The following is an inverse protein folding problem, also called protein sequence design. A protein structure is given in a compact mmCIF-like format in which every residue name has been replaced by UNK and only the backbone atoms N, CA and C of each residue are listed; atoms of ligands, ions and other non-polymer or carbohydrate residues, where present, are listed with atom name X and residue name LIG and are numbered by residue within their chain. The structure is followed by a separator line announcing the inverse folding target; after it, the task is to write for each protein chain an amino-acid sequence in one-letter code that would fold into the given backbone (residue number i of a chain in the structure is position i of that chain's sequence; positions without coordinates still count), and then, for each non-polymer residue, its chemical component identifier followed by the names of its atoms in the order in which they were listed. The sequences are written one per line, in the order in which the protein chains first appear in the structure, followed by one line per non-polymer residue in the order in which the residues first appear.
data_IF_459722610485
#
_entry.id   IF_459722610485
#
_cell.length_a   1.000
_cell.length_b   1.000
_cell.length_c   1.000
_cell.angle_alpha   90.00
_cell.angle_beta   90.00
_cell.angle_gamma   90.00
#
_symmetry.space_group_name_H-M   'P 1'
#
loop_
_entity.id
_entity.type
_entity.pdbx_description
1 polymer ?
#
# COMPACT_ATOMS: atom_id res chain seq x y z
N UNK A 1 -54.86 -60.72 28.35
CA UNK A 1 -54.10 -61.07 27.10
C UNK A 1 -54.26 -59.76 26.03
N UNK A 2 -53.71 -59.03 25.73
CA UNK A 2 -53.17 -58.09 24.43
C UNK A 2 -54.46 -56.92 24.06
N UNK A 3 -53.77 -55.83 24.21
CA UNK A 3 -53.66 -54.57 23.27
C UNK A 3 -54.92 -53.63 23.23
N UNK A 4 -54.35 -52.67 23.86
CA UNK A 4 -54.55 -51.63 22.44
C UNK A 4 -55.81 -50.72 22.00
N UNK A 5 -56.51 -49.10 22.35
CA UNK A 5 -56.58 -48.17 21.44
C UNK A 5 -57.71 -48.23 20.59
N UNK A 6 -58.52 -47.19 21.66
CA UNK A 6 -59.47 -46.30 20.98
C UNK A 6 -58.94 -44.91 19.46
N UNK A 7 -60.27 -44.68 19.00
CA UNK A 7 -60.17 -43.82 18.23
C UNK A 7 -61.60 -42.85 18.31
N UNK A 8 -61.34 -41.72 18.27
CA UNK A 8 -62.33 -40.58 18.03
C UNK A 8 -63.49 -40.53 18.58
N UNK A 9 -63.88 -39.32 18.90
CA UNK A 9 -64.53 -38.59 18.58
C UNK A 9 -65.16 -36.78 18.98
N UNK A 10 -65.20 -35.90 18.66
CA UNK A 10 -65.62 -34.28 19.15
C UNK A 10 -67.17 -34.04 19.27
N UNK A 11 -67.60 -33.14 20.13
CA UNK A 11 -68.37 -31.88 19.95
C UNK A 11 -69.10 -32.16 21.57
N UNK A 12 -68.33 -30.33 22.05
CA UNK A 12 -69.09 -29.15 22.05
C UNK A 12 -69.97 -28.79 22.96
N UNK A 13 -70.31 -27.27 23.18
CA UNK A 13 -71.69 -26.56 24.03
C UNK A 13 -71.39 -26.29 25.03
N UNK A 14 -71.02 -25.32 25.85
CA UNK A 14 -71.90 -24.04 26.36
C UNK A 14 -71.04 -22.70 26.80
N UNK A 15 -71.94 -21.70 26.30
CA UNK A 15 -72.66 -21.04 26.46
C UNK A 15 -72.53 -20.04 27.74
N UNK A 16 -73.32 -18.66 27.56
CA UNK A 16 -72.88 -17.25 28.19
C UNK A 16 -72.90 -17.33 29.46
N UNK A 17 -72.78 -16.09 29.47
CA UNK A 17 -73.06 -14.77 31.03
C UNK A 17 -72.92 -15.14 32.15
N UNK A 18 -72.32 -14.19 32.43
CA UNK A 18 -71.96 -13.77 33.99
C UNK A 18 -72.79 -13.28 34.88
N UNK A 19 -72.94 -12.84 36.11
CA UNK A 19 -72.70 -11.73 36.81
C UNK A 19 -71.54 -11.32 38.26
N UNK A 20 -70.98 -9.90 38.25
CA UNK A 20 -70.88 -9.18 39.01
C UNK A 20 -70.32 -10.19 40.56
N UNK A 21 -69.12 -9.59 41.08
CA UNK A 21 -69.38 -8.56 42.52
C UNK A 21 -67.45 -8.06 42.83
N UNK A 22 -67.23 -6.67 43.39
CA UNK A 22 -66.26 -6.60 43.34
C UNK A 22 -65.43 -7.17 45.07
N UNK A 23 -63.90 -7.30 44.80
CA UNK A 23 -63.46 -6.60 45.42
C UNK A 23 -61.75 -6.83 45.12
N UNK A 24 -61.47 -5.25 45.89
CA UNK A 24 -59.83 -5.16 45.75
C UNK A 24 -58.82 -6.26 45.84
N UNK A 25 -57.67 -5.61 45.03
CA UNK A 25 -56.11 -6.09 45.34
C UNK A 25 -55.24 -5.48 44.14
N UNK A 26 -54.42 -5.08 44.09
CA UNK A 26 -52.96 -4.72 43.50
C UNK A 26 -52.51 -6.26 42.79
N UNK A 27 -52.49 -5.92 41.94
CA UNK A 27 -51.12 -6.33 41.25
C UNK A 27 -51.96 -6.15 39.45
N UNK A 28 -51.17 -5.49 38.72
CA UNK A 28 -50.73 -5.71 37.18
C UNK A 28 -49.70 -6.65 36.97
N UNK A 29 -50.28 -7.52 36.31
CA UNK A 29 -49.41 -8.77 35.88
C UNK A 29 -48.71 -8.56 34.49
N UNK A 30 -47.55 -7.75 34.46
CA UNK A 30 -46.70 -8.13 33.36
C UNK A 30 -47.16 -8.28 32.14
N UNK A 31 -47.06 -6.82 31.33
CA UNK A 31 -46.85 -7.08 30.27
C UNK A 31 -45.70 -6.35 30.40
N UNK A 32 -44.77 -7.33 30.13
CA UNK A 32 -43.37 -7.12 29.61
C UNK A 32 -43.38 -6.87 28.01
N UNK A 33 -43.94 -5.38 27.69
CA UNK A 33 -43.26 -4.88 26.33
C UNK A 33 -41.77 -4.55 26.76
N UNK A 34 -40.81 -5.90 26.20
CA UNK A 34 -39.31 -5.99 26.02
C UNK A 34 -39.63 -4.98 24.28
N UNK A 35 -39.47 -3.95 24.92
CA UNK A 35 -38.58 -3.10 23.75
C UNK A 35 -37.27 -3.72 24.14
N UNK A 36 -37.36 -4.53 22.89
CA UNK A 36 -36.09 -4.57 22.48
C UNK A 36 -34.95 -3.75 21.58
N UNK A 37 -34.80 -2.63 22.15
CA UNK A 37 -33.72 -1.75 21.85
C UNK A 37 -32.88 -2.92 21.42
N UNK A 38 -32.81 -3.16 19.78
CA UNK A 38 -32.10 -3.65 18.94
C UNK A 38 -31.32 -2.65 18.81
N UNK A 39 -30.01 -3.00 20.17
CA UNK A 39 -29.04 -2.43 20.33
C UNK A 39 -28.24 -2.16 18.79
N UNK A 40 -28.05 -0.93 18.39
CA UNK A 40 -27.49 -0.97 16.25
C UNK A 40 -26.33 -2.37 16.68
N UNK A 41 -27.21 -3.48 15.81
CA UNK A 41 -26.06 -4.04 15.06
C UNK A 41 -25.87 -3.21 13.95
N UNK A 42 -24.63 -2.40 14.47
CA UNK A 42 -23.39 -1.86 13.56
C UNK A 42 -23.26 -2.51 12.19
N UNK A 43 -24.00 -3.09 11.30
CA UNK A 43 -23.35 -3.76 10.79
C UNK A 43 -22.35 -3.47 9.99
N UNK A 44 -20.92 -4.35 10.39
CA UNK A 44 -19.60 -3.49 10.18
C UNK A 44 -20.02 -3.95 8.62
N UNK A 45 -19.65 -2.70 8.28
CA UNK A 45 -19.58 -2.53 6.64
C UNK A 45 -18.27 -3.29 5.99
N UNK A 46 -18.95 -4.46 5.35
CA UNK A 46 -18.26 -5.46 4.79
C UNK A 46 -16.48 -4.84 4.30
N UNK A 47 -15.57 -4.92 4.84
CA UNK A 47 -14.04 -4.57 4.11
C UNK A 47 -13.99 -4.84 2.59
N UNK A 48 -13.76 -3.59 1.94
CA UNK A 48 -13.27 -3.80 0.86
C UNK A 48 -12.19 -3.55 0.15
N UNK A 49 -11.70 -3.61 -1.40
CA UNK A 49 -10.34 -3.03 -1.55
C UNK A 49 -10.80 -2.65 -2.81
N UNK A 50 -10.49 -1.26 -2.54
CA UNK A 50 -9.89 -0.59 -3.90
C UNK A 50 -8.81 -0.91 -4.88
N UNK A 51 -9.03 -0.40 -6.28
CA UNK A 51 -7.62 -0.72 -6.56
C UNK A 51 -6.84 0.04 -7.29
N UNK A 52 -6.91 1.89 -6.45
CA UNK A 52 -6.02 2.78 -5.98
C UNK A 52 -5.97 2.88 -4.61
N UNK A 53 -4.08 2.67 -4.16
CA UNK A 53 -3.63 2.55 -2.88
C UNK A 53 -2.57 3.81 -2.90
N UNK A 54 -3.04 4.33 -1.42
CA UNK A 54 -1.90 5.89 -1.42
C UNK A 54 -1.39 5.11 0.25
N UNK A 55 -0.18 5.44 -0.21
CA UNK A 55 0.79 4.93 1.18
C UNK A 55 1.80 6.20 1.35
N UNK A 56 2.46 5.95 2.52
CA UNK A 56 3.21 6.77 2.95
C UNK A 56 4.04 6.05 3.37
N UNK A 57 5.44 6.14 3.21
CA UNK A 57 6.67 5.56 3.81
C UNK A 57 7.46 5.96 4.26
N UNK A 58 8.73 5.49 5.28
CA UNK A 58 9.88 5.96 6.43
C UNK A 58 10.67 4.68 6.18
N UNK A 59 11.74 4.86 5.92
CA UNK A 59 12.67 4.29 5.94
C UNK A 59 13.73 4.41 6.40
N UNK A 60 14.01 3.91 7.46
CA UNK A 60 15.25 4.29 8.52
C UNK A 60 16.39 3.31 8.13
N UNK A 61 17.65 3.50 7.44
CA UNK A 61 18.74 2.70 6.92
C UNK A 61 19.68 3.11 7.54
N UNK A 62 19.96 2.41 8.97
CA UNK A 62 21.44 2.67 9.52
C UNK A 62 22.47 1.70 8.85
N UNK A 63 22.19 0.76 8.39
CA UNK A 63 23.20 -0.20 7.69
C UNK A 63 23.43 -0.01 6.80
N UNK A 64 23.24 0.62 5.62
CA UNK A 64 23.79 0.45 4.62
C UNK A 64 24.08 1.74 3.86
N UNK A 65 23.08 2.65 3.84
CA UNK A 65 22.97 4.26 3.62
C UNK A 65 23.11 5.10 4.94
N UNK A 66 23.00 4.85 5.60
CA UNK A 66 22.55 6.11 6.87
C UNK A 66 21.57 6.85 6.67
N UNK A 67 20.58 6.95 5.58
CA UNK A 67 19.57 7.43 5.02
C UNK A 67 18.10 7.21 5.94
N UNK A 68 17.84 8.50 5.98
CA UNK A 68 16.22 8.50 6.39
C UNK A 68 15.96 8.91 4.95
N UNK A 69 14.92 7.98 4.65
CA UNK A 69 13.64 8.14 3.51
C UNK A 69 12.64 8.63 3.67
N UNK A 70 11.47 9.60 3.76
CA UNK A 70 10.26 9.79 3.56
C UNK A 70 10.01 10.12 2.00
N UNK A 71 8.48 9.03 1.80
CA UNK A 71 7.88 8.94 0.72
C UNK A 71 6.69 8.92 0.72
N UNK A 72 5.68 9.43 -0.43
CA UNK A 72 4.52 9.02 -1.08
C UNK A 72 4.46 8.82 -1.90
N UNK A 73 3.63 7.41 -2.32
CA UNK A 73 3.43 6.64 -3.00
C UNK A 73 1.86 6.35 -3.24
N UNK A 74 1.26 6.56 -4.65
CA UNK A 74 0.19 6.73 -4.98
C UNK A 74 0.18 5.55 -6.45
N UNK A 75 -0.94 4.59 -6.10
CA UNK A 75 -0.64 3.31 -6.64
C UNK A 75 -2.00 2.96 -7.26
N UNK A 76 -2.07 2.48 -8.27
CA UNK A 76 -3.26 1.66 -9.30
C UNK A 76 -3.17 0.77 -10.15
N UNK A 77 -3.96 -0.35 -10.15
CA UNK A 77 -3.93 -1.03 -11.13
C UNK A 77 -5.27 -0.58 -12.67
N UNK A 78 -5.85 0.49 -12.18
CA UNK A 78 -6.68 0.81 -13.09
C UNK A 78 -6.65 1.82 -13.90
N UNK A 79 -6.54 1.55 -15.22
CA UNK A 79 -6.35 3.13 -16.19
C UNK A 79 -7.98 4.61 -15.38
N UNK A 80 -8.86 3.65 -14.85
CA UNK A 80 -9.65 5.03 -14.79
C UNK A 80 -8.90 5.45 -13.72
N UNK A 81 -8.36 5.45 -13.27
CA UNK A 81 -7.98 6.36 -11.81
C UNK A 81 -6.49 7.18 -12.55
N UNK A 82 -5.81 6.07 -13.46
CA UNK A 82 -4.22 6.57 -13.69
C UNK A 82 -4.75 6.61 -15.77
N UNK A 83 -4.73 7.51 -15.41
CA UNK A 83 -5.09 7.74 -17.36
C UNK A 83 -4.09 8.20 -18.15
N UNK A 84 -3.25 6.97 -18.77
CA UNK A 84 -2.13 7.32 -19.62
C UNK A 84 -2.83 7.54 -21.03
N UNK A 85 -2.31 8.29 -21.56
CA UNK A 85 -2.42 8.45 -23.06
C UNK A 85 -2.47 7.32 -23.86
N UNK A 86 -3.77 7.19 -24.61
CA UNK A 86 -4.57 5.95 -25.41
C UNK A 86 -3.20 5.51 -26.27
N UNK A 87 -2.34 6.32 -27.18
CA UNK A 87 -1.73 5.75 -27.73
C UNK A 87 -0.33 5.09 -27.26
N UNK A 88 -0.17 5.30 -26.28
CA UNK A 88 1.01 4.96 -25.00
C UNK A 88 0.38 3.25 -24.86
N UNK A 89 -0.53 4.09 -23.79
CA UNK A 89 -1.64 2.66 -23.57
C UNK A 89 -0.95 1.28 -24.70
N UNK A 90 -1.90 1.67 -25.84
CA UNK A 90 -1.69 1.05 -26.99
C UNK A 90 -0.54 -0.07 -26.99
N UNK A 91 0.01 1.17 -27.19
CA UNK A 91 1.72 0.01 -27.93
C UNK A 91 2.31 -0.36 -26.15
N UNK A 92 2.11 -0.20 -25.12
CA UNK A 92 2.09 -1.01 -24.08
C UNK A 92 1.58 -2.36 -24.22
N UNK A 93 0.14 -2.61 -24.37
CA UNK A 93 -0.96 -3.70 -23.88
C UNK A 93 -0.27 -4.40 -25.45
N UNK A 94 0.40 -3.67 -26.68
CA UNK A 94 0.56 -5.01 -27.70
C UNK A 94 2.25 -5.14 -27.88
N UNK A 95 3.04 -5.32 -26.71
CA UNK A 95 3.97 -5.44 -26.99
C UNK A 95 4.85 -6.11 -25.49
N UNK A 96 5.17 -7.65 -25.38
CA UNK A 96 5.79 -7.99 -24.24
C UNK A 96 6.94 -7.96 -23.19
N UNK A 97 7.75 -7.84 -24.26
CA UNK A 97 9.17 -7.39 -24.40
C UNK A 97 9.06 -6.36 -23.35
N UNK A 98 8.45 -5.14 -23.07
CA UNK A 98 8.59 -4.48 -22.12
C UNK A 98 8.06 -4.77 -20.46
N UNK A 99 9.12 -4.38 -20.12
CA UNK A 99 8.75 -5.16 -18.41
C UNK A 99 8.38 -3.46 -17.26
N UNK A 100 8.44 -2.59 -17.69
CA UNK A 100 8.92 -1.34 -17.26
C UNK A 100 9.10 0.12 -17.68
N UNK A 101 8.24 1.07 -17.89
CA UNK A 101 8.44 2.53 -18.22
C UNK A 101 8.89 3.20 -17.11
N UNK A 102 9.64 4.28 -16.58
CA UNK A 102 9.68 4.70 -15.56
C UNK A 102 10.65 6.47 -15.95
N UNK A 103 10.03 7.13 -15.36
CA UNK A 103 9.72 8.57 -15.38
C UNK A 103 10.40 9.45 -14.24
N UNK A 104 11.42 9.90 -14.05
CA UNK A 104 12.21 10.17 -12.85
C UNK A 104 12.65 11.63 -13.25
N UNK A 105 12.90 12.40 -11.94
CA UNK A 105 14.27 13.66 -11.87
C UNK A 105 14.89 13.11 -10.81
N UNK A 106 15.21 11.82 -10.02
CA UNK A 106 16.37 11.27 -9.30
C UNK A 106 17.72 11.53 -9.73
N UNK A 107 18.57 11.69 -8.79
CA UNK A 107 19.98 12.91 -9.13
C UNK A 107 20.83 11.53 -10.24
N UNK A 108 20.86 10.48 -9.82
CA UNK A 108 21.15 9.70 -10.46
C UNK A 108 20.08 8.22 -11.01
N UNK A 109 19.72 8.24 -11.97
CA UNK A 109 18.74 7.10 -12.45
C UNK A 109 19.98 5.99 -13.11
N UNK A 110 20.62 6.66 -13.73
CA UNK A 110 22.02 4.76 -14.13
C UNK A 110 23.24 5.69 -13.99
N UNK A 111 24.21 5.02 -13.73
CA UNK A 111 25.47 5.30 -13.91
C UNK A 111 26.26 6.40 -15.13
N UNK A 112 26.53 7.62 -14.54
CA UNK A 112 26.97 8.47 -16.10
C UNK A 112 26.11 9.58 -16.21
N UNK A 113 24.58 9.48 -15.55
CA UNK A 113 23.56 10.24 -16.01
C UNK A 113 23.40 11.16 -14.47
N UNK A 114 23.82 12.45 -14.34
CA UNK A 114 23.66 13.54 -13.39
C UNK A 114 22.65 14.57 -13.44
N UNK A 115 22.03 14.91 -12.48
CA UNK A 115 21.12 15.95 -12.50
C UNK A 115 20.35 16.67 -13.81
N UNK A 116 19.50 15.30 -14.06
CA UNK A 116 18.55 15.44 -15.94
C UNK A 116 17.69 14.50 -15.40
N UNK A 117 16.18 15.09 -15.70
CA UNK A 117 15.09 13.61 -16.44
C UNK A 117 15.65 12.58 -16.73
N UNK A 118 14.90 11.48 -16.51
CA UNK A 118 15.13 10.13 -17.08
C UNK A 118 13.92 9.83 -17.06
N UNK A 119 14.09 8.82 -18.50
CA UNK A 119 13.33 7.96 -19.40
C UNK A 119 13.86 6.83 -19.16
N UNK A 120 13.44 5.25 -18.16
CA UNK A 120 14.31 4.53 -18.63
C UNK A 120 13.03 3.33 -19.06
N UNK A 121 13.36 2.58 -20.29
CA UNK A 121 12.51 1.94 -20.81
C UNK A 121 13.24 0.75 -20.69
N UNK A 122 12.73 -0.29 -19.79
CA UNK A 122 13.42 -1.74 -19.10
C UNK A 122 12.47 -3.01 -20.31
N UNK A 123 13.56 -3.92 -20.34
CA UNK A 123 12.94 -5.03 -21.26
C UNK A 123 13.28 -6.38 -20.34
N UNK A 124 12.87 -7.12 -21.30
CA UNK A 124 13.45 -8.60 -20.79
C UNK A 124 14.71 -8.83 -21.21
N UNK A 125 15.83 -9.26 -20.41
CA UNK A 125 17.36 -9.52 -21.32
C UNK A 125 16.63 -11.30 -21.46
N UNK A 126 16.85 -11.72 -22.81
CA UNK A 126 16.85 -13.16 -23.04
C UNK A 126 18.47 -13.70 -22.91
N UNK A 127 18.09 -14.73 -21.87
CA UNK A 127 19.31 -15.45 -21.41
C UNK A 127 19.66 -16.13 -22.78
N UNK A 128 21.02 -16.21 -22.90
CA UNK A 128 21.40 -17.34 -23.85
C UNK A 128 21.25 -17.26 -25.92
N UNK A 129 21.04 -15.59 -25.77
CA UNK A 129 21.00 -15.56 -27.56
C UNK A 129 22.05 -13.97 -27.47
N UNK A 130 22.58 -13.89 -28.09
CA UNK A 130 23.49 -12.58 -28.45
C UNK A 130 23.96 -11.57 -27.51
N UNK A 131 25.11 -12.47 -27.08
CA UNK A 131 25.90 -11.30 -26.46
C UNK A 131 24.86 -10.47 -25.66
N UNK A 132 26.49 -9.26 -25.17
CA UNK A 132 25.92 -8.15 -24.45
C UNK A 132 25.36 -7.09 -25.73
N UNK A 133 26.73 -6.74 -26.18
CA UNK A 133 26.20 -6.11 -27.57
C UNK A 133 24.68 -6.33 -28.35
N UNK A 134 23.94 -7.24 -29.20
CA UNK A 134 23.08 -7.49 -29.77
C UNK A 134 21.92 -7.05 -28.23
N UNK A 135 21.93 -7.98 -27.05
CA UNK A 135 21.28 -6.93 -25.92
C UNK A 135 20.91 -5.73 -25.47
N UNK A 136 21.91 -5.23 -25.95
CA UNK A 136 21.76 -3.85 -25.95
C UNK A 136 21.25 -3.41 -27.10
N UNK A 137 21.64 -3.54 -28.57
CA UNK A 137 20.63 -3.27 -29.78
C UNK A 137 19.30 -3.64 -29.36
N UNK A 138 18.54 -4.86 -29.34
CA UNK A 138 17.20 -5.32 -29.25
C UNK A 138 17.11 -3.97 -28.30
N UNK A 139 17.34 -3.67 -26.98
CA UNK A 139 16.84 -2.85 -26.07
C UNK A 139 16.97 -1.43 -26.94
N UNK A 140 17.46 -0.92 -27.35
CA UNK A 140 17.88 0.46 -27.90
C UNK A 140 16.46 0.48 -28.58
N UNK A 141 16.50 -0.57 -29.73
CA UNK A 141 15.30 -0.78 -30.94
C UNK A 141 14.09 -0.13 -30.54
N UNK A 142 13.49 -1.39 -29.28
CA UNK A 142 12.43 -1.25 -28.13
C UNK A 142 12.46 0.00 -27.71
N UNK A 143 13.07 0.47 -27.20
CA UNK A 143 13.31 2.10 -26.39
C UNK A 143 13.14 3.17 -27.78
N UNK A 144 13.80 3.06 -28.56
CA UNK A 144 13.51 3.90 -29.37
C UNK A 144 12.68 4.39 -30.52
N UNK A 145 11.36 2.71 -30.11
CA UNK A 145 10.54 3.16 -30.86
C UNK A 145 9.44 3.59 -29.35
N UNK A 146 9.52 3.76 -28.20
CA UNK A 146 8.36 3.93 -27.50
C UNK A 146 8.90 5.18 -27.04
N UNK A 147 9.90 6.25 -27.11
CA UNK A 147 10.35 7.35 -26.46
C UNK A 147 9.42 8.27 -27.25
N UNK A 148 9.01 8.18 -28.53
CA UNK A 148 8.44 9.26 -29.08
C UNK A 148 6.75 9.79 -28.39
N UNK A 149 6.36 8.24 -28.17
CA UNK A 149 5.17 8.37 -27.76
C UNK A 149 5.41 9.04 -26.13
N UNK A 150 6.17 8.62 -24.90
CA UNK A 150 6.67 9.11 -24.23
C UNK A 150 6.54 10.27 -24.01
N UNK A 151 7.82 11.07 -25.16
CA UNK A 151 7.67 12.47 -25.10
C UNK A 151 6.40 13.35 -25.14
N UNK A 152 5.31 12.76 -26.39
CA UNK A 152 4.38 13.75 -26.22
C UNK A 152 3.15 13.17 -25.67
N UNK A 153 2.97 12.01 -24.51
CA UNK A 153 2.46 11.89 -23.47
C UNK A 153 2.49 13.10 -22.42
N UNK A 154 3.73 12.87 -22.13
CA UNK A 154 4.53 13.60 -20.64
C UNK A 154 4.74 15.05 -21.20
N UNK A 155 4.84 15.34 -22.44
CA UNK A 155 5.24 16.87 -23.31
C UNK A 155 6.82 17.08 -22.95
N UNK A 156 7.54 16.40 -22.46
CA UNK A 156 8.89 16.02 -22.93
C UNK A 156 10.34 15.96 -23.50
N UNK A 157 10.90 16.23 -23.51
CA UNK A 157 11.76 15.97 -24.97
C UNK A 157 13.19 15.73 -24.54
N UNK A 158 13.42 14.38 -24.00
CA UNK A 158 14.16 13.13 -23.60
C UNK A 158 14.92 12.74 -25.01
N UNK A 159 16.52 13.09 -25.02
CA UNK A 159 17.38 12.25 -25.88
C UNK A 159 17.94 11.24 -25.42
N UNK A 160 18.18 10.01 -26.58
CA UNK A 160 19.11 8.60 -26.30
C UNK A 160 20.23 9.33 -25.45
N UNK A 161 20.46 8.53 -24.08
CA UNK A 161 21.64 8.14 -23.29
C UNK A 161 22.37 7.39 -23.40
N UNK A 162 21.77 6.23 -22.61
CA UNK A 162 22.69 4.94 -22.99
C UNK A 162 21.74 3.62 -22.99
N UNK A 163 22.57 2.77 -23.10
CA UNK A 163 22.22 1.45 -22.68
C UNK A 163 22.65 0.51 -21.48
N UNK A 164 21.57 0.54 -20.53
CA UNK A 164 22.37 -0.35 -19.18
C UNK A 164 21.62 -1.80 -19.15
N UNK A 165 22.66 -2.55 -18.59
CA UNK A 165 22.47 -4.15 -18.23
C UNK A 165 22.45 -3.82 -17.01
N UNK A 166 21.68 -4.65 -16.18
CA UNK A 166 21.77 -4.53 -15.13
C UNK A 166 21.92 -5.85 -14.56
N UNK A 167 23.24 -6.13 -13.90
CA UNK A 167 23.66 -7.34 -13.46
C UNK A 167 23.92 -7.74 -11.66
N UNK A 168 23.08 -7.08 -11.09
CA UNK A 168 23.61 -6.84 -10.02
C UNK A 168 21.78 -6.88 -8.99
N UNK A 169 21.72 -7.91 -8.62
CA UNK A 169 20.25 -7.94 -7.40
C UNK A 169 20.27 -7.81 -6.19
N UNK A 170 22.00 -7.52 -5.66
CA UNK A 170 22.46 -7.64 -3.74
C UNK A 170 21.14 -6.54 -3.43
N UNK A 171 20.95 -4.83 -4.06
CA UNK A 171 20.04 -4.47 -3.22
C UNK A 171 18.32 -4.97 -3.30
N UNK A 172 18.02 -5.35 -4.73
CA UNK A 172 16.65 -6.49 -4.78
C UNK A 172 16.82 -7.27 -3.43
N UNK A 173 17.89 -8.14 -3.56
CA UNK A 173 17.73 -9.27 -2.45
C UNK A 173 18.16 -9.10 -1.05
N UNK A 174 18.86 -7.66 -0.53
CA UNK A 174 18.05 -7.13 1.00
C UNK A 174 17.14 -6.58 1.06
N UNK A 175 16.27 -5.88 0.01
CA UNK A 175 15.22 -6.01 0.29
C UNK A 175 14.05 -6.35 0.06
N UNK A 176 14.45 -7.76 -0.71
CA UNK A 176 13.55 -8.87 -0.86
C UNK A 176 12.84 -8.60 -1.76
N UNK A 177 13.05 -7.27 -2.67
CA UNK A 177 12.49 -6.90 -3.96
C UNK A 177 12.77 -7.80 -5.51
N UNK A 178 12.21 -7.83 -6.44
CA UNK A 178 11.60 -9.01 -7.74
C UNK A 178 12.03 -8.77 -8.35
N UNK A 179 12.92 -7.46 -8.76
CA UNK A 179 14.25 -7.11 -9.74
C UNK A 179 13.64 -7.12 -10.53
N UNK A 180 12.33 -7.20 -11.10
CA UNK A 180 12.05 -7.39 -12.58
C UNK A 180 11.44 -5.63 -12.86
N UNK A 181 12.15 -4.83 -12.21
CA UNK A 181 12.55 -3.09 -12.95
C UNK A 181 13.96 -2.79 -13.01
N UNK A 182 14.80 -3.16 -12.49
CA UNK A 182 16.30 -3.17 -12.40
C UNK A 182 17.49 -4.20 -11.10
N UNK A 183 16.94 -5.67 -11.62
CA UNK A 183 17.30 -6.71 -11.63
C UNK A 183 18.35 -7.65 -12.38
N UNK A 184 18.98 -8.19 -12.69
CA UNK A 184 20.11 -8.98 -13.15
C UNK A 184 19.42 -9.48 -14.59
N UNK A 185 17.76 -9.20 -14.45
CA UNK A 185 17.17 -10.17 -15.83
C UNK A 185 16.93 -8.29 -16.78
N UNK A 186 16.95 -7.68 -16.61
CA UNK A 186 16.61 -6.78 -17.36
C UNK A 186 17.53 -6.06 -17.59
N UNK A 187 17.20 -5.23 -18.81
CA UNK A 187 18.30 -3.96 -19.95
C UNK A 187 17.20 -2.72 -19.79
N UNK A 188 17.82 -1.79 -19.63
CA UNK A 188 17.20 -0.41 -19.43
C UNK A 188 17.72 0.62 -20.87
N UNK A 189 17.05 0.94 -21.72
CA UNK A 189 17.26 2.07 -22.48
C UNK A 189 16.92 3.40 -21.92
N UNK A 190 18.29 3.93 -21.46
CA UNK A 190 18.06 5.38 -20.97
C UNK A 190 17.99 6.48 -21.81
N UNK A 191 17.23 7.79 -21.61
CA UNK A 191 17.16 9.02 -22.40
C UNK A 191 17.17 10.02 -21.22
N UNK A 192 17.63 11.20 -21.68
CA UNK A 192 17.70 11.89 -20.28
C UNK A 192 17.16 13.50 -21.07
N UNK A 193 16.50 14.34 -20.27
CA UNK A 193 16.28 15.60 -20.72
C UNK A 193 16.62 16.75 -19.38
N UNK A 194 16.41 18.16 -19.68
CA UNK A 194 17.06 18.60 -18.79
C UNK A 194 16.62 18.53 -17.58
N UNK A 195 16.85 19.09 -16.50
CA UNK A 195 16.76 18.90 -14.67
C UNK A 195 15.51 19.86 -14.72
N UNK A 196 14.14 19.28 -14.12
CA UNK A 196 13.02 20.53 -13.34
C UNK A 196 12.77 20.13 -12.09
N UNK A 197 12.46 21.01 -11.37
CA UNK A 197 12.16 20.95 -10.05
C UNK A 197 10.92 19.90 -10.01
N UNK A 198 11.02 18.86 -8.50
CA UNK A 198 10.01 17.98 -8.02
C UNK A 198 8.73 17.95 -8.07
N UNK A 199 8.12 19.18 -7.56
CA UNK A 199 7.12 20.07 -7.93
C UNK A 199 6.79 20.42 -8.76
N UNK A 200 7.80 20.92 -9.86
CA UNK A 200 6.90 21.13 -11.27
C UNK A 200 6.43 20.05 -12.23
N UNK A 201 7.46 19.23 -11.81
CA UNK A 201 7.42 17.80 -12.48
C UNK A 201 6.52 16.89 -12.21
N UNK A 202 6.03 16.54 -11.09
CA UNK A 202 5.21 16.31 -9.79
C UNK A 202 3.85 17.00 -10.21
N UNK A 203 3.61 18.08 -10.39
CA UNK A 203 2.42 18.58 -10.54
C UNK A 203 2.05 18.35 -12.30
N UNK A 204 3.21 18.46 -13.27
CA UNK A 204 2.76 18.27 -14.84
C UNK A 204 2.06 16.83 -14.40
N UNK A 205 3.09 15.70 -14.34
CA UNK A 205 3.04 14.69 -14.51
C UNK A 205 1.71 14.39 -13.79
N UNK A 206 1.17 14.45 -12.74
CA UNK A 206 -0.10 14.15 -12.18
C UNK A 206 -1.37 14.63 -12.70
N UNK A 207 -0.95 16.43 -13.79
CA UNK A 207 -2.60 16.79 -13.77
C UNK A 207 -2.39 16.12 -15.56
N UNK A 208 -1.78 15.42 -15.88
CA UNK A 208 -1.80 14.30 -17.02
C UNK A 208 -2.83 13.29 -16.92
N UNK A 209 -1.71 12.44 -15.93
CA UNK A 209 -2.61 11.20 -15.05
C UNK A 209 -3.53 11.28 -14.52
N UNK A 210 -3.69 11.59 -13.21
CA UNK A 210 -4.86 12.06 -12.65
C UNK A 210 -5.63 12.56 -12.85
N UNK A 211 -7.38 12.46 -13.00
CA UNK A 211 -8.19 12.64 -12.94
C UNK A 211 -8.41 14.34 -11.59
N UNK A 212 -8.62 15.18 -12.57
CA UNK A 212 -8.98 16.35 -11.24
C UNK A 212 -9.88 15.65 -10.24
N UNK A 213 -10.86 15.63 -10.16
CA UNK A 213 -11.92 14.58 -9.33
C UNK A 213 -10.59 13.40 -8.55
N UNK A 214 -9.82 13.03 -8.61
CA UNK A 214 -9.37 11.94 -7.64
C UNK A 214 -7.47 13.32 -6.78
N UNK A 215 -7.65 14.19 -7.66
CA UNK A 215 -6.37 14.80 -7.26
C UNK A 215 -7.30 15.90 -6.08
N UNK A 216 -8.69 16.27 -6.12
CA UNK A 216 -8.82 17.18 -5.29
C UNK A 216 -9.78 16.80 -4.22
N UNK A 217 -9.76 15.09 -4.20
CA UNK A 217 -9.78 14.42 -3.09
C UNK A 217 -8.94 14.57 -1.63
N UNK A 218 -7.91 15.03 -1.95
CA UNK A 218 -6.82 15.37 -1.01
C UNK A 218 -5.92 14.06 -0.49
N UNK A 219 -6.14 14.47 0.90
CA UNK A 219 -5.26 13.09 1.32
C UNK A 219 -3.53 13.30 1.27
N UNK A 220 -3.31 11.78 0.89
CA UNK A 220 -1.94 11.63 0.24
C UNK A 220 -1.35 12.17 -0.77
N UNK A 221 -2.29 12.75 -1.59
CA UNK A 221 -2.09 13.46 -2.64
C UNK A 221 -1.73 14.99 -2.62
N UNK A 222 -2.07 16.03 -1.32
CA UNK A 222 -1.47 16.93 -1.20
C UNK A 222 -0.28 16.84 -0.10
N UNK A 223 -0.24 15.46 0.88
CA UNK A 223 1.26 15.78 1.00
C UNK A 223 2.39 15.13 0.03
N UNK A 224 1.87 14.72 -0.80
CA UNK A 224 2.89 14.46 -2.19
C UNK A 224 3.22 15.51 -2.48
N UNK A 225 2.32 16.37 -2.51
CA UNK A 225 2.53 17.80 -3.13
C UNK A 225 3.23 18.56 -2.23
N UNK A 226 2.87 18.80 -1.46
CA UNK A 226 4.12 19.52 0.24
C UNK A 226 5.10 19.03 -0.08
N UNK A 227 5.61 17.70 0.10
CA UNK A 227 6.94 16.71 0.05
C UNK A 227 7.73 17.47 -1.15
N UNK A 228 7.03 17.08 -2.38
CA UNK A 228 7.39 17.60 -3.52
C UNK A 228 7.89 18.93 -3.83
N UNK A 229 7.73 19.76 -3.09
CA UNK A 229 8.56 21.34 -2.56
C UNK A 229 10.00 21.26 -2.61
N UNK A 230 10.29 20.24 -1.61
CA UNK A 230 11.69 20.42 -1.70
C UNK A 230 12.62 19.57 -2.16
N UNK A 231 13.31 20.59 -2.52
CA UNK A 231 14.84 20.94 -3.81
C UNK A 231 15.62 19.34 -3.32
N UNK A 232 15.48 18.90 -2.34
CA UNK A 232 16.19 17.63 -1.98
C UNK A 232 15.32 16.33 -2.36
N UNK A 233 13.84 16.48 -2.33
CA UNK A 233 12.46 15.74 -2.90
C UNK A 233 12.50 15.36 -4.61
N UNK A 234 12.72 14.30 -4.97
CA UNK A 234 12.63 13.67 -6.34
C UNK A 234 11.17 12.80 -6.06
N UNK A 235 10.76 12.46 -7.73
CA UNK A 235 9.86 12.15 -7.50
C UNK A 235 9.82 10.86 -8.91
N UNK A 236 8.90 9.76 -9.47
CA UNK A 236 9.34 8.83 -10.15
C UNK A 236 7.90 8.12 -10.44
N UNK A 237 7.44 8.49 -12.03
CA UNK A 237 6.31 8.09 -12.24
C UNK A 237 7.06 6.39 -12.90
N UNK A 238 6.25 5.21 -12.82
CA UNK A 238 6.30 3.64 -12.93
C UNK A 238 5.36 3.20 -13.52
N UNK A 239 5.60 2.97 -14.83
CA UNK A 239 4.64 1.40 -15.43
C UNK A 239 5.12 0.72 -15.47
N UNK A 240 4.19 -0.21 -14.77
CA UNK A 240 4.72 -2.37 -14.99
C UNK A 240 3.40 -2.63 -15.82
N UNK A 241 3.88 -2.80 -16.91
CA UNK A 241 2.64 -4.19 -17.57
C UNK A 241 3.18 -5.65 -17.45
N UNK A 242 1.66 -5.76 -17.13
CA UNK A 242 1.29 -7.53 -16.46
C UNK A 242 0.60 -8.05 -17.57
N UNK A 243 0.50 -9.05 -17.86
CA UNK A 243 -0.24 -9.69 -18.56
C UNK A 243 -2.09 -9.27 -19.24
N UNK A 244 -2.72 -9.00 -18.23
CA UNK A 244 -3.69 -8.52 -18.54
C UNK A 244 -4.27 -6.88 -17.77
N UNK A 245 -3.48 -6.39 -17.22
CA UNK A 245 -3.22 -5.08 -16.51
C UNK A 245 -2.28 -3.99 -16.48
N UNK A 246 -2.05 -3.17 -15.70
CA UNK A 246 -0.77 -2.45 -15.31
C UNK A 246 -0.79 -2.12 -13.64
N UNK A 247 0.10 -1.97 -12.95
CA UNK A 247 0.75 -1.54 -11.91
C UNK A 247 1.27 -0.34 -12.32
N UNK A 248 0.39 0.94 -11.88
CA UNK A 248 1.17 2.18 -12.07
C UNK A 248 1.08 2.60 -10.25
N UNK A 249 2.33 3.87 -10.56
CA UNK A 249 2.98 3.81 -8.84
C UNK A 249 3.42 5.71 -9.67
N UNK A 250 2.61 6.94 -8.98
CA UNK A 250 3.70 7.59 -8.86
C UNK A 250 4.00 7.72 -7.49
N UNK A 251 5.57 8.15 -7.48
CA UNK A 251 6.10 8.63 -6.05
C UNK A 251 6.63 9.80 -5.66
N UNK A 252 6.82 10.31 -4.73
CA UNK A 252 7.84 11.49 -4.39
C UNK A 252 8.54 10.72 -3.07
N UNK A 253 9.57 11.31 -3.20
CA UNK A 253 10.50 11.24 -1.77
C UNK A 253 11.84 12.11 -1.49
N UNK A 254 11.64 12.08 0.00
CA UNK A 254 12.93 13.50 0.16
C UNK A 254 13.96 11.79 0.87
N UNK A 255 14.76 12.47 0.62
CA UNK A 255 16.05 11.58 1.48
C UNK A 255 17.24 12.64 2.20
N UNK A 256 16.72 12.35 3.64
CA UNK A 256 17.60 12.90 4.61
C UNK A 256 18.72 12.08 5.05
N UNK A 257 19.64 12.80 4.56
CA UNK A 257 21.46 12.01 4.97
C UNK A 257 22.09 11.78 5.97
N UNK A 258 22.33 10.49 5.79
CA UNK A 258 23.22 10.48 7.22
C UNK A 258 22.24 10.59 8.89
N UNK A 259 21.77 10.67 8.46
CA UNK A 259 20.47 10.96 9.99
C UNK A 259 20.15 9.68 10.40
N UNK A 260 20.04 8.71 10.12
CA UNK A 260 19.42 6.85 10.16
C UNK A 260 19.81 7.02 11.78
N UNK A 261 21.47 6.56 11.49
CA UNK A 261 22.16 6.54 13.02
C UNK A 261 21.81 7.24 13.96
N UNK A 262 21.78 8.30 14.04
CA UNK A 262 20.99 9.03 15.25
C UNK A 262 19.99 8.84 15.38
N UNK A 263 18.80 8.59 14.54
CA UNK A 263 17.28 8.63 14.47
C UNK A 263 17.26 7.65 16.08
N UNK A 264 16.48 8.20 16.98
CA UNK A 264 16.23 7.65 18.14
C UNK A 264 14.79 7.35 18.37
N UNK A 265 14.13 8.51 17.28
CA UNK A 265 13.08 8.45 17.96
C UNK A 265 12.52 9.06 16.00
N UNK A 266 11.24 8.34 15.33
CA UNK A 266 10.71 8.35 14.57
C UNK A 266 9.85 9.01 14.64
N UNK A 267 9.36 10.51 13.75
CA UNK A 267 8.25 11.18 14.12
C UNK A 267 8.07 11.21 12.28
N UNK A 268 7.29 10.65 11.81
CA UNK A 268 6.52 10.39 10.70
C UNK A 268 6.09 11.39 9.93
N UNK A 269 5.08 12.37 10.73
CA UNK A 269 4.33 13.44 10.77
C UNK A 269 5.59 14.82 10.01
N UNK A 270 6.60 14.82 10.78
CA UNK A 270 7.70 16.14 10.36
C UNK A 270 8.23 15.40 9.30
N UNK A 271 8.77 14.40 8.87
CA UNK A 271 9.30 13.72 7.95
C UNK A 271 8.35 14.04 5.76
N UNK A 272 7.18 14.26 6.86
CA UNK A 272 6.18 14.49 5.46
C UNK A 272 6.05 16.34 5.51
N UNK A 273 6.38 16.61 6.82
CA UNK A 273 6.16 18.17 6.63
C UNK A 273 5.03 18.80 6.92
N UNK A 274 3.66 17.66 7.49
CA UNK A 274 2.53 18.05 7.51
C UNK A 274 2.23 17.49 9.07
N UNK A 275 1.29 18.50 9.59
CA UNK A 275 0.65 18.27 11.36
C UNK A 275 -0.38 16.95 11.26
N UNK A 276 -0.97 16.03 10.55
CA UNK A 276 -2.48 15.78 9.75
C UNK A 276 -1.85 14.82 8.62
N UNK A 277 -1.94 13.64 8.70
CA UNK A 277 -2.61 12.43 7.61
C UNK A 277 -3.92 12.38 7.58
N UNK A 278 -4.43 12.50 6.20
CA UNK A 278 -6.30 11.81 6.31
C UNK A 278 -6.26 10.85 5.34
N UNK A 279 -6.76 9.75 5.27
CA UNK A 279 -6.88 9.37 3.99
C UNK A 279 -7.62 10.51 2.83
N UNK A 280 -7.69 9.92 1.72
CA UNK A 280 -7.88 10.36 0.50
C UNK A 280 -10.01 10.36 0.98
N UNK A 281 -10.52 11.08 0.11
CA UNK A 281 -11.78 11.08 0.34
C UNK A 281 -12.63 10.55 -1.01
N UNK A 282 -11.27 9.49 -1.81
CA UNK A 282 -11.95 8.49 -2.55
C UNK A 282 -12.21 7.33 -1.99
N UNK A 283 -12.06 7.51 -0.61
CA UNK A 283 -12.52 6.25 0.49
C UNK A 283 -13.31 6.43 1.47
N UNK A 284 -14.17 7.55 0.98
CA UNK A 284 -15.37 8.35 1.78
C UNK A 284 -16.58 7.08 1.72
N UNK A 285 -16.56 6.94 0.93
CA UNK A 285 -18.09 5.73 0.38
C UNK A 285 -17.82 4.38 0.81
N UNK A 286 -17.36 4.02 1.43
CA UNK A 286 -17.04 2.94 2.51
C UNK A 286 -16.16 2.28 3.18
N UNK A 287 -16.13 0.60 3.25
CA UNK A 287 -14.59 0.54 4.74
C UNK A 287 -13.64 -0.05 3.62
N UNK A 288 -12.74 0.89 3.37
CA UNK A 288 -11.36 0.68 2.89
C UNK A 288 -10.02 0.77 3.97
N UNK A 289 -10.03 -0.42 4.77
CA UNK A 289 -8.93 -0.41 5.72
C UNK A 289 -7.34 -0.11 5.42
N UNK A 290 -7.45 -0.92 3.99
CA UNK A 290 -6.12 -1.60 3.61
C UNK A 290 -5.00 -0.18 2.25
N UNK A 291 -6.45 0.26 2.09
CA UNK A 291 -5.72 1.40 0.43
C UNK A 291 -4.86 2.47 1.13
N UNK A 292 -5.25 2.87 2.35
CA UNK A 292 -4.31 3.89 2.91
C UNK A 292 -4.03 3.34 3.91
N UNK A 293 -2.26 3.71 3.47
CA UNK A 293 -1.44 3.08 4.69
C UNK A 293 -0.52 3.74 5.10
N UNK A 294 0.28 3.86 6.45
CA UNK A 294 1.81 4.07 6.76
C UNK A 294 2.64 3.28 6.78
N UNK A 295 3.53 3.13 6.15
CA UNK A 295 4.81 1.78 6.52
C UNK A 295 6.31 2.44 7.15
N UNK A 296 6.81 2.25 7.92
CA UNK A 296 7.77 2.30 8.76
C UNK A 296 8.62 0.93 8.45
N UNK A 297 9.93 0.94 7.85
CA UNK A 297 10.92 -0.16 8.01
C UNK A 297 12.36 0.66 8.77
N UNK A 298 12.69 -0.44 9.05
CA UNK A 298 14.02 0.26 9.94
C UNK A 298 15.04 -0.67 9.44
N UNK A 299 16.05 -0.31 8.65
CA UNK A 299 17.44 -1.66 8.76
C UNK A 299 18.25 -1.13 9.74
N UNK A 300 18.67 -1.89 11.06
CA UNK A 300 19.45 -1.27 12.33
C UNK A 300 20.27 -1.32 12.10
N UNK A 301 21.45 -1.12 12.89
CA UNK A 301 22.93 -1.43 12.59
C UNK A 301 23.33 -2.24 13.64
N UNK A 302 22.53 -2.75 15.03
CA UNK A 302 22.52 -3.52 15.39
C UNK A 302 20.90 -4.37 15.57
N UNK A 303 21.06 -5.26 15.70
CA UNK A 303 19.62 -6.78 15.27
C UNK A 303 19.29 -6.29 17.33
N UNK A 304 19.61 -5.59 18.01
CA UNK A 304 19.17 -5.94 19.18
C UNK A 304 18.25 -4.35 19.24
N UNK A 305 18.21 -3.44 18.38
CA UNK A 305 17.12 -2.45 18.24
C UNK A 305 16.11 -2.68 18.24
N UNK A 306 15.37 -2.28 19.24
CA UNK A 306 13.56 -2.34 19.16
C UNK A 306 13.27 -1.36 19.07
N UNK A 307 11.38 -1.95 18.43
CA UNK A 307 10.86 -0.32 18.44
C UNK A 307 10.13 -0.38 19.19
N UNK A 308 9.61 0.83 19.91
CA UNK A 308 8.51 1.05 20.74
C UNK A 308 7.55 1.57 20.58
N UNK A 309 6.49 1.96 20.70
CA UNK A 309 5.27 3.18 20.49
C UNK A 309 4.53 2.77 21.76
N UNK A 310 3.83 4.31 21.81
CA UNK A 310 3.18 4.97 23.09
C UNK A 310 1.45 4.71 22.45
N UNK A 311 1.28 4.05 21.13
CA UNK A 311 -0.38 4.26 20.81
C UNK A 311 -0.66 2.67 20.66
N UNK A 312 -1.95 2.73 20.14
CA UNK A 312 -2.15 1.25 20.25
C UNK A 312 -1.70 0.52 19.25
N UNK A 313 -1.65 -0.53 19.63
CA UNK A 313 -0.96 -1.87 18.45
C UNK A 313 -2.18 -3.00 18.39
N UNK A 314 -1.99 -3.29 17.12
CA UNK A 314 -3.39 -4.06 16.61
C UNK A 314 -1.98 -5.57 16.84
N UNK A 315 -3.31 -6.54 17.55
CA UNK A 315 -2.75 -7.87 17.93
C UNK A 315 -2.55 -8.23 16.67
N UNK A 316 -1.61 -9.43 16.39
CA UNK A 316 -1.34 -10.21 15.47
C UNK A 316 -1.84 -11.99 15.80
N UNK A 317 -2.40 -12.04 14.46
CA UNK A 317 -3.19 -13.03 14.16
C UNK A 317 -2.38 -14.09 13.21
N UNK A 318 -2.30 -15.44 13.31
CA UNK A 318 -1.85 -16.27 12.20
C UNK A 318 -3.10 -17.01 11.77
N UNK A 319 -2.96 -16.63 10.06
CA UNK A 319 -3.81 -17.42 9.37
C UNK A 319 -3.23 -17.76 8.08
N UNK A 320 -3.59 -19.07 7.56
CA UNK A 320 -3.03 -19.65 6.28
C UNK A 320 -1.03 -19.50 6.22
N UNK A 321 -0.63 -19.49 7.30
CA UNK A 321 0.86 -19.50 7.92
C UNK A 321 1.43 -18.12 7.42
N UNK A 322 0.24 -16.92 7.39
CA UNK A 322 0.78 -15.47 7.30
C UNK A 322 0.07 -14.72 8.70
N UNK A 323 1.30 -14.05 9.01
CA UNK A 323 0.77 -13.33 10.38
C UNK A 323 -0.25 -11.84 9.60
N UNK A 324 -1.30 -11.46 10.36
CA UNK A 324 -2.24 -10.66 10.10
C UNK A 324 -2.91 -9.71 10.90
N UNK A 325 -3.44 -8.90 10.98
CA UNK A 325 -3.87 -7.71 11.90
C UNK A 325 -4.75 -8.73 12.32
N UNK A 326 -5.33 -8.99 13.59
CA UNK A 326 -6.74 -9.44 14.50
C UNK A 326 -7.70 -8.50 14.14
N UNK A 327 -8.18 -7.42 13.70
CA UNK A 327 -8.88 -6.30 13.69
C UNK A 327 -8.38 -5.19 12.74
N UNK A 328 -8.99 -5.59 11.87
CA UNK A 328 -8.80 -4.05 11.01
C UNK A 328 -9.34 -2.95 11.01
N UNK A 329 -10.60 -2.98 11.56
CA UNK A 329 -11.50 -1.84 12.27
C UNK A 329 -10.69 -0.68 12.85
N UNK A 330 -9.63 -1.42 13.86
CA UNK A 330 -9.02 -0.90 14.38
C UNK A 330 -7.89 -0.05 14.01
N UNK A 331 -8.31 1.61 14.49
CA UNK A 331 -6.53 2.08 14.20
C UNK A 331 -5.63 1.84 14.68
N UNK A 332 -4.41 1.81 14.42
CA UNK A 332 -3.17 1.59 15.21
C UNK A 332 -1.68 0.68 14.60
N UNK A 333 -0.90 0.97 15.48
CA UNK A 333 0.32 -0.23 14.63
C UNK A 333 0.35 -1.66 14.69
N UNK A 334 0.59 -2.14 13.36
CA UNK A 334 0.63 -3.87 13.46
C UNK A 334 2.20 -3.53 12.96
N UNK A 335 2.50 -5.21 13.58
CA UNK A 335 4.07 -5.41 13.84
C UNK A 335 4.27 -6.58 12.75
N UNK A 336 4.87 -6.51 11.57
CA UNK A 336 5.80 -7.81 11.06
C UNK A 336 6.48 -8.19 12.01
N UNK A 337 7.88 -7.33 12.32
CA UNK A 337 8.55 -7.18 12.97
C UNK A 337 9.22 -5.95 13.99
N UNK A 338 8.85 -6.56 15.20
CA UNK A 338 9.83 -5.38 16.30
C UNK A 338 11.26 -5.18 16.50
N UNK A 339 11.79 -5.97 16.21
CA UNK A 339 13.51 -6.05 16.30
C UNK A 339 13.81 -7.07 15.22
N UNK A 340 15.42 -7.10 15.54
CA UNK A 340 16.43 -8.15 14.22
C UNK A 340 16.95 -7.12 13.02
N UNK A 341 17.50 -7.97 12.52
CA UNK A 341 18.02 -6.99 11.01
C UNK A 341 17.41 -6.54 10.40
N UNK A 342 15.32 -6.88 10.46
CA UNK A 342 14.59 -5.66 9.82
C UNK A 342 13.85 -5.29 10.38
N UNK A 343 12.99 -4.46 11.57
CA UNK A 343 12.08 -3.77 11.75
C UNK A 343 10.86 -3.70 10.63
N UNK A 344 9.85 -3.83 10.66
CA UNK A 344 8.55 -3.05 9.98
C UNK A 344 7.41 -3.33 10.44
N UNK A 345 6.46 -1.92 10.42
CA UNK A 345 5.54 -1.55 10.83
C UNK A 345 4.51 -1.18 9.95
N UNK A 346 3.22 -1.05 10.00
CA UNK A 346 2.36 -0.57 9.53
C UNK A 346 0.98 0.15 10.25
N UNK A 347 0.69 0.93 9.91
CA UNK A 347 -0.13 1.69 10.85
C UNK A 347 -1.45 1.80 10.20
N UNK A 348 -2.60 1.00 10.72
CA UNK A 348 -3.90 0.58 9.68
C UNK A 348 -4.84 1.82 10.44
N UNK A 349 -5.39 2.60 9.45
CA UNK A 349 -6.22 3.96 9.79
C UNK A 349 -7.53 3.15 10.76
N UNK A 350 -8.10 2.07 10.23
CA UNK A 350 -9.20 1.41 10.87
C UNK A 350 -10.75 1.95 10.62
N UNK A 351 -11.47 2.35 11.18
CA UNK A 351 -12.76 3.12 11.07
C UNK A 351 -12.36 4.81 10.75
N UNK A 352 -11.18 4.94 11.66
CA UNK A 352 -10.41 6.39 11.59
C UNK A 352 -10.28 6.81 10.58
N UNK A 353 -10.27 8.22 10.08
CA UNK A 353 -9.98 8.94 8.63
C UNK A 353 -8.69 9.73 8.82
N UNK A 354 -8.23 10.10 10.00
CA UNK A 354 -7.16 10.83 9.82
C UNK A 354 -6.17 10.57 10.85
N UNK A 355 -4.36 10.76 11.22
CA UNK A 355 -3.92 10.41 11.95
C UNK A 355 -3.05 11.29 12.02
N UNK A 356 -2.75 12.29 13.95
CA UNK A 356 -2.19 12.79 13.99
C UNK A 356 -0.59 12.52 14.63
N UNK A 357 0.11 13.50 14.92
CA UNK A 357 1.74 12.94 15.03
C UNK A 357 1.53 12.30 16.32
N UNK A 358 0.73 12.24 17.80
CA UNK A 358 0.83 11.48 18.24
C UNK A 358 0.45 10.06 18.14
N UNK A 359 -0.22 9.85 17.41
CA UNK A 359 -0.35 8.84 16.95
C UNK A 359 0.34 7.89 15.91
N UNK A 360 1.47 8.51 15.15
CA UNK A 360 2.69 8.29 14.47
C UNK A 360 3.43 8.32 15.09
N UNK A 361 4.56 8.64 16.05
CA UNK A 361 5.64 8.66 17.09
C UNK A 361 6.06 6.90 17.47
N UNK A 362 7.46 6.90 16.78
CA UNK A 362 8.10 5.42 17.93
C UNK A 362 8.99 6.03 17.73
N UNK A 363 9.72 5.44 18.88
CA UNK A 363 11.08 5.18 19.08
C UNK A 363 11.80 4.18 19.27
N UNK A 364 13.32 4.24 18.96
CA UNK A 364 14.18 3.25 18.82
C UNK A 364 15.01 3.09 19.95
N UNK A 365 15.63 1.95 20.71
CA UNK A 365 16.25 1.92 21.54
C UNK A 365 16.88 0.60 21.75
N UNK A 366 17.27 0.45 22.99
CA UNK A 366 17.87 -1.09 23.70
C UNK A 366 16.99 -1.10 25.38
N UNK A 367 16.30 -1.40 25.61
CA UNK A 367 16.40 -2.27 26.83
C UNK A 367 15.30 -2.99 27.29
N UNK A 368 16.04 -3.91 27.94
CA UNK A 368 15.24 -5.17 29.21
C UNK A 368 14.06 -5.99 29.43
N UNK A 369 14.15 -7.16 29.24
CA UNK A 369 12.74 -8.20 29.71
C UNK A 369 12.01 -7.76 29.19
N UNK A 370 11.27 -7.75 28.07
CA UNK A 370 9.92 -8.89 27.94
C UNK A 370 9.85 -9.70 26.91
N UNK A 371 9.39 -10.78 27.18
CA UNK A 371 9.10 -11.68 26.37
C UNK A 371 9.31 -11.99 24.90
N UNK A 372 10.20 -12.50 24.52
CA UNK A 372 10.88 -13.48 22.83
C UNK A 372 9.43 -13.45 21.86
N UNK A 373 9.30 -12.68 20.71
CA UNK A 373 8.55 -13.66 19.74
C UNK A 373 9.57 -14.07 18.91
N UNK A 374 9.03 -15.49 18.76
CA UNK A 374 10.34 -16.10 17.97
C UNK A 374 10.35 -15.73 16.75
N UNK A 375 11.33 -16.40 16.16
CA UNK A 375 11.88 -16.00 14.69
C UNK A 375 10.56 -16.65 13.76
N UNK A 376 10.14 -16.38 12.74
CA UNK A 376 9.69 -16.46 11.66
C UNK A 376 10.45 -17.51 11.11
N UNK A 377 10.03 -18.55 10.17
CA UNK A 377 10.57 -18.78 8.79
C UNK A 377 10.49 -18.06 7.65
N UNK A 378 11.17 -17.85 6.96
CA UNK A 378 11.02 -16.92 5.53
C UNK A 378 9.91 -17.51 5.07
N UNK A 379 8.71 -16.87 4.07
CA UNK A 379 8.06 -16.97 3.42
C UNK A 379 8.37 -16.89 1.83
N UNK A 380 8.61 -17.74 1.30
CA UNK A 380 9.20 -17.84 -0.21
C UNK A 380 7.73 -16.87 -0.88
N UNK A 381 8.16 -16.34 -1.75
CA UNK A 381 7.84 -15.77 -3.11
C UNK A 381 6.53 -15.41 -3.57
N UNK A 382 6.21 -13.70 -3.79
CA UNK A 382 5.71 -13.05 -5.31
C UNK A 382 5.86 -12.04 -4.93
N UNK A 383 6.82 -11.51 -6.30
CA UNK A 383 6.81 -9.79 -6.46
C UNK A 383 7.12 -8.81 -5.50
N UNK A 384 8.32 -8.50 -5.45
CA UNK A 384 8.45 -7.07 -4.49
C UNK A 384 9.01 -6.32 -5.66
N UNK A 385 8.27 -5.69 -6.42
CA UNK A 385 9.05 -4.32 -6.95
C UNK A 385 8.39 -2.93 -7.14
N UNK A 386 7.34 -2.97 -5.38
CA UNK A 386 6.53 -2.01 -5.55
C UNK A 386 6.38 -2.24 -3.91
N UNK A 387 7.33 -1.46 -3.51
CA UNK A 387 7.88 -1.38 -2.04
C UNK A 387 6.68 -0.72 -1.09
N UNK A 388 5.78 -0.60 -1.47
CA UNK A 388 4.40 -1.01 -0.66
C UNK A 388 2.98 -1.18 -1.62
N UNK A 389 2.67 -0.59 -2.81
CA UNK A 389 1.87 -0.82 -3.28
C UNK A 389 1.47 -2.12 -3.68
N UNK A 390 1.65 -2.97 -3.96
CA UNK A 390 1.78 -4.56 -4.65
C UNK A 390 1.96 -5.19 -3.26
N UNK A 391 2.32 -5.22 -2.24
CA UNK A 391 2.54 -5.56 -0.66
C UNK A 391 1.22 -5.15 -0.14
N UNK A 392 1.31 -3.81 -0.22
CA UNK A 392 -0.26 -3.53 0.77
C UNK A 392 -1.39 -4.56 -0.62
N UNK A 393 -1.49 -4.06 -1.87
CA UNK A 393 -2.68 -4.47 -2.32
C UNK A 393 -2.60 -5.91 -2.05
N UNK A 394 -1.43 -6.73 -2.61
CA UNK A 394 -1.52 -8.13 -2.08
C UNK A 394 -1.36 -8.76 -0.71
N UNK A 395 -1.22 -8.18 0.22
CA UNK A 395 -1.57 -8.10 1.61
C UNK A 395 -2.68 -7.93 1.89
N UNK A 396 -3.04 -6.75 1.17
CA UNK A 396 -4.81 -6.08 1.42
C UNK A 396 -5.93 -7.95 0.81
N UNK A 397 -5.28 -7.82 -0.13
CA UNK A 397 -6.13 -9.42 -0.72
C UNK A 397 -6.42 -10.13 0.47
N UNK A 398 -4.95 -10.92 0.68
CA UNK A 398 -4.67 -11.69 1.68
C UNK A 398 -5.14 -11.45 2.90
N UNK A 399 -5.06 -10.46 3.89
CA UNK A 399 -5.66 -10.05 4.95
C UNK A 399 -7.33 -10.16 4.63
N UNK A 400 -7.90 -9.46 3.69
CA UNK A 400 -9.25 -9.44 3.46
C UNK A 400 -9.76 -11.33 3.30
N UNK A 401 -9.14 -11.62 2.30
CA UNK A 401 -9.09 -13.18 2.32
C UNK A 401 -9.41 -14.41 3.80
N UNK A 402 -8.13 -13.75 4.73
CA UNK A 402 -8.50 -14.07 6.22
C UNK A 402 -9.46 -13.40 6.55
N UNK A 403 -9.73 -12.63 6.11
CA UNK A 403 -11.43 -11.78 7.27
C UNK A 403 -12.46 -12.75 6.67
N UNK A 404 -12.41 -13.03 5.17
CA UNK A 404 -13.81 -13.80 4.42
C UNK A 404 -14.05 -15.32 4.87
N UNK A 405 -12.86 -15.65 5.09
CA UNK A 405 -13.60 -17.33 5.74
C UNK A 405 -14.16 -17.29 6.57
N UNK A 406 -14.32 -16.13 7.48
CA UNK A 406 -15.21 -16.85 8.51
C UNK A 406 -16.85 -16.77 7.71
N UNK A 407 -17.56 -17.62 7.32
CA UNK A 407 -18.70 -18.16 6.33
C UNK A 407 -18.70 -19.48 6.16
#
# INVERSE_FOLDING_TARGET
MEKRHDKFRVNLILKARAPVAMHKAVLPLLLIFAMTYSVDNVFAEQARLATYHEVAQVIVDQKISNNVTASISLQTTSIQEFQIPPELDAKIRNNTDVVGIIITNENQCVLGVQDQICVMINTKRESGQGGIIEAQDKARKIGDSYIEEINNAFKLNTKFHSVFIHYDDSSNKALETSGQVSGSGTVSTVYTAQVQSTDYMFNKISAILIPMQIRNMGGFFDVAQELAKDDNSRMSFTILPREHDYIMQLKVSEKYPNTAKETKEIDTLKLFKVDEIKKSNYFSDGFFPLNSLIHIVVLPADDTIKVHTNTNVIDSIEKNNQTVPADITKSGWFFNSKSGNKIEAMYLFGDEFSAKRQDLIMTLGEKENMIEGGNLPGANEMYILIGIGVVAAGAAIYYLKGFRAKN
#
